data_IF_807699154212
#
_entry.id   IF_807699154212
#
_cell.length_a   1.000
_cell.length_b   1.000
_cell.length_c   1.000
_cell.angle_alpha   90.00
_cell.angle_beta   90.00
_cell.angle_gamma   90.00
#
_symmetry.space_group_name_H-M   'P 1'
#
loop_
_entity.id
_entity.type
_entity.pdbx_description
1 polymer ?
#
# COMPACT_ATOMS: atom_id res chain seq x y z
N UNK A 1 -17.98 44.77 2.15
CA UNK A 1 -18.04 43.17 1.37
C UNK A 1 -16.66 43.17 0.54
N UNK A 2 -15.50 42.78 1.51
CA UNK A 2 -14.03 42.39 0.49
C UNK A 2 -14.53 40.80 0.25
N UNK A 3 -13.98 40.59 -0.65
CA UNK A 3 -14.19 38.92 -1.20
C UNK A 3 -12.87 38.68 -1.42
N UNK A 4 -12.60 37.36 -0.18
CA UNK A 4 -11.05 36.72 0.36
C UNK A 4 -11.08 35.70 -1.35
N UNK A 5 -10.08 36.33 -1.84
CA UNK A 5 -9.14 35.61 -3.29
C UNK A 5 -8.10 34.45 -2.39
N UNK A 6 -8.69 33.28 -2.39
CA UNK A 6 -8.02 32.07 -1.80
C UNK A 6 -7.02 32.33 -2.82
N UNK A 7 -5.64 32.04 -2.36
CA UNK A 7 -4.72 31.69 -3.70
C UNK A 7 -4.87 30.25 -3.67
N UNK A 8 -4.36 29.87 -5.43
CA UNK A 8 -4.47 29.03 -6.40
C UNK A 8 -4.03 27.82 -4.93
N UNK A 9 -4.35 26.58 -5.60
CA UNK A 9 -3.69 25.38 -5.25
C UNK A 9 -2.77 24.79 -5.45
N UNK A 10 -1.52 25.97 -5.39
CA UNK A 10 -0.35 25.27 -6.52
C UNK A 10 0.13 24.47 -5.92
N UNK A 11 0.13 23.13 -6.94
CA UNK A 11 0.88 21.90 -6.64
C UNK A 11 2.21 21.66 -5.73
N UNK A 12 1.93 21.06 -4.52
CA UNK A 12 2.71 20.70 -3.66
C UNK A 12 3.99 19.89 -4.18
N UNK A 13 3.84 19.21 -5.17
CA UNK A 13 4.34 18.06 -5.63
C UNK A 13 5.29 17.93 -6.89
N UNK A 14 5.41 19.34 -7.02
CA UNK A 14 6.79 19.40 -8.28
C UNK A 14 8.07 19.90 -7.46
N UNK A 15 8.29 19.90 -6.72
CA UNK A 15 10.10 20.57 -6.11
C UNK A 15 10.15 19.35 -5.30
N UNK A 16 11.27 18.26 -6.15
CA UNK A 16 12.10 17.71 -5.88
C UNK A 16 13.42 18.59 -5.13
N UNK A 17 13.62 18.57 -3.77
CA UNK A 17 14.48 19.71 -2.63
C UNK A 17 16.05 19.38 -3.20
N UNK A 18 16.53 19.90 -3.07
CA UNK A 18 18.08 19.85 -3.54
C UNK A 18 19.04 18.54 -2.32
N UNK A 19 18.06 18.24 -1.20
CA UNK A 19 18.52 17.23 -0.19
C UNK A 19 18.18 15.91 -1.32
N UNK A 20 16.85 16.20 -1.87
CA UNK A 20 16.36 15.01 -2.03
C UNK A 20 17.14 13.79 -3.40
N UNK A 21 17.47 15.38 -4.32
CA UNK A 21 18.44 14.70 -5.35
C UNK A 21 20.00 14.50 -5.33
N UNK A 22 20.29 15.11 -4.08
CA UNK A 22 21.80 14.15 -3.57
C UNK A 22 21.41 12.99 -3.04
N UNK A 23 20.48 12.58 -2.36
CA UNK A 23 20.15 11.24 -1.41
C UNK A 23 20.09 10.09 -2.66
N UNK A 24 19.24 10.39 -3.94
CA UNK A 24 19.14 9.70 -4.93
C UNK A 24 20.46 9.61 -6.09
N UNK A 25 21.34 10.48 -5.94
CA UNK A 25 22.36 10.25 -6.55
C UNK A 25 23.26 9.44 -5.53
N UNK A 26 23.23 9.84 -4.46
CA UNK A 26 24.37 8.72 -3.49
C UNK A 26 23.75 7.02 -3.54
N UNK A 27 22.29 7.07 -3.38
CA UNK A 27 21.56 5.98 -4.06
C UNK A 27 22.37 5.14 -5.29
N UNK A 28 22.10 5.87 -6.12
CA UNK A 28 22.42 5.48 -7.62
C UNK A 28 23.50 5.07 -7.46
N UNK A 29 24.86 5.97 -6.90
CA UNK A 29 26.40 5.28 -6.74
C UNK A 29 26.48 4.03 -6.52
N UNK A 30 25.85 3.74 -4.97
CA UNK A 30 25.82 2.90 -3.83
C UNK A 30 25.73 1.14 -5.14
N UNK A 31 24.28 1.58 -5.43
CA UNK A 31 23.64 0.36 -6.77
C UNK A 31 25.07 -0.18 -7.40
N UNK A 32 25.14 1.22 -8.33
CA UNK A 32 26.64 0.69 -9.33
C UNK A 32 27.43 -0.21 -8.87
N UNK A 33 28.21 0.66 -7.98
CA UNK A 33 29.40 -0.04 -7.11
C UNK A 33 28.73 -1.59 -6.22
N UNK A 34 27.74 -1.77 -5.92
CA UNK A 34 27.39 -3.35 -5.84
C UNK A 34 26.91 -3.77 -6.94
N UNK A 35 26.55 -3.52 -8.22
CA UNK A 35 26.17 -4.56 -8.96
C UNK A 35 28.16 -4.78 -9.94
N UNK A 36 28.57 -3.80 -10.00
CA UNK A 36 30.14 -4.02 -10.10
C UNK A 36 30.96 -4.99 -9.48
N UNK A 37 30.78 -4.89 -8.00
CA UNK A 37 31.36 -5.90 -7.06
C UNK A 37 30.64 -7.33 -7.46
N UNK A 38 29.33 -7.38 -7.52
CA UNK A 38 28.78 -8.64 -7.55
C UNK A 38 29.01 -9.38 -9.06
N UNK A 39 29.23 -8.27 -9.89
CA UNK A 39 29.22 -8.41 -11.69
C UNK A 39 30.41 -9.34 -12.01
N UNK A 40 32.02 -8.85 -10.88
CA UNK A 40 33.14 -8.98 -11.71
C UNK A 40 33.70 -8.76 -12.82
N UNK A 41 33.09 -7.75 -13.57
CA UNK A 41 33.44 -7.31 -14.54
C UNK A 41 34.37 -5.72 -14.82
N UNK A 42 35.43 -5.88 -14.45
CA UNK A 42 36.19 -5.11 -14.46
C UNK A 42 36.22 -3.79 -14.92
N UNK A 43 35.53 -3.60 -16.71
CA UNK A 43 35.61 -3.04 -17.11
C UNK A 43 34.50 -1.51 -17.08
N UNK A 44 33.49 -2.42 -16.23
CA UNK A 44 31.80 -1.54 -15.92
C UNK A 44 32.54 -0.52 -14.22
N UNK A 45 33.74 -0.66 -13.84
CA UNK A 45 34.14 0.35 -13.04
C UNK A 45 34.72 1.79 -13.80
N UNK A 46 35.14 2.30 -14.68
CA UNK A 46 34.78 3.41 -15.13
C UNK A 46 33.82 3.75 -15.56
N UNK A 47 32.91 2.97 -15.88
CA UNK A 47 31.54 4.12 -16.21
C UNK A 47 30.86 4.24 -14.91
N UNK A 48 30.91 3.63 -13.80
CA UNK A 48 30.56 3.65 -12.77
C UNK A 48 31.27 4.77 -11.72
N UNK A 49 32.35 5.53 -11.99
CA UNK A 49 33.42 6.48 -11.94
C UNK A 49 32.93 7.57 -12.70
N UNK A 50 32.66 7.30 -14.03
CA UNK A 50 32.43 8.50 -14.60
C UNK A 50 30.86 9.12 -14.33
N UNK A 51 29.47 8.19 -14.03
CA UNK A 51 28.54 8.85 -13.63
C UNK A 51 28.60 9.03 -12.60
N UNK A 52 29.54 9.01 -11.48
CA UNK A 52 29.40 9.31 -10.01
C UNK A 52 30.54 10.43 -9.86
N UNK A 53 31.61 11.21 -11.19
CA UNK A 53 31.70 12.11 -11.22
C UNK A 53 31.04 13.40 -12.02
N UNK A 54 30.10 12.97 -12.92
CA UNK A 54 28.92 13.65 -13.29
C UNK A 54 27.99 14.02 -12.11
N UNK A 55 27.48 12.63 -11.34
CA UNK A 55 26.79 13.03 -10.22
C UNK A 55 27.04 14.31 -9.37
N UNK A 56 28.98 14.42 -9.29
CA UNK A 56 29.11 15.41 -8.18
C UNK A 56 29.44 16.42 -8.69
N UNK A 57 29.53 16.59 -10.22
CA UNK A 57 30.05 18.22 -10.73
C UNK A 57 29.18 18.55 -11.13
N UNK A 58 27.55 18.17 -11.11
CA UNK A 58 26.43 18.55 -11.85
C UNK A 58 25.29 17.95 -11.12
N UNK A 59 24.66 17.92 -9.14
CA UNK A 59 23.50 17.52 -9.20
C UNK A 59 21.97 17.99 -9.88
N UNK A 60 22.29 18.95 -11.15
CA UNK A 60 21.21 19.30 -11.51
C UNK A 60 20.85 18.97 -12.54
N UNK A 61 21.70 17.83 -12.95
CA UNK A 61 20.92 16.81 -14.08
C UNK A 61 20.09 15.81 -13.97
N UNK A 62 20.37 15.28 -12.35
CA UNK A 62 20.09 14.14 -11.26
C UNK A 62 18.20 14.46 -11.08
N UNK A 63 18.25 16.08 -11.36
CA UNK A 63 16.85 16.51 -11.18
C UNK A 63 15.67 16.29 -11.71
N UNK A 64 15.79 15.89 -12.69
CA UNK A 64 14.33 15.58 -13.83
C UNK A 64 14.63 13.94 -13.81
N UNK A 65 15.54 13.12 -13.35
CA UNK A 65 15.71 11.96 -13.01
C UNK A 65 14.79 11.65 -11.66
N UNK A 66 15.50 12.02 -10.84
CA UNK A 66 14.75 12.27 -9.09
C UNK A 66 12.99 12.42 -9.32
N UNK A 67 12.82 13.46 -10.00
CA UNK A 67 11.26 13.51 -10.33
C UNK A 67 10.97 11.97 -10.25
N UNK A 68 11.42 11.44 -11.57
CA UNK A 68 10.71 10.91 -12.33
C UNK A 68 10.73 9.45 -11.45
N UNK A 69 11.75 9.33 -10.81
CA UNK A 69 12.26 7.99 -9.54
C UNK A 69 11.21 8.05 -8.27
N UNK A 70 10.94 9.13 -7.70
CA UNK A 70 10.17 9.59 -6.78
C UNK A 70 8.49 9.52 -7.13
N UNK A 71 8.01 10.24 -8.49
CA UNK A 71 7.20 9.88 -8.77
C UNK A 71 6.72 8.49 -9.09
N UNK A 72 7.82 7.53 -9.52
CA UNK A 72 7.36 5.98 -9.65
C UNK A 72 7.07 5.23 -8.68
N UNK A 73 7.97 5.74 -7.55
CA UNK A 73 7.61 5.17 -5.99
C UNK A 73 6.69 5.48 -5.17
N UNK A 74 6.08 6.43 -5.95
CA UNK A 74 5.05 7.11 -5.12
C UNK A 74 3.85 6.23 -5.57
N UNK A 75 3.93 5.72 -6.83
CA UNK A 75 2.76 4.69 -7.87
C UNK A 75 3.06 3.95 -6.90
N UNK A 76 4.24 3.32 -6.99
CA UNK A 76 4.36 1.28 -6.61
C UNK A 76 3.63 1.82 -4.79
N UNK A 77 4.17 2.76 -4.34
CA UNK A 77 3.44 2.58 -2.63
C UNK A 77 2.34 2.55 -2.89
N UNK A 78 1.69 3.47 -3.59
CA UNK A 78 0.23 3.41 -3.59
C UNK A 78 -0.49 2.14 -4.05
N UNK A 79 0.14 1.73 -5.32
CA UNK A 79 -0.12 0.59 -5.90
C UNK A 79 -0.27 -0.89 -4.87
N UNK A 80 1.38 -0.81 -3.91
CA UNK A 80 1.56 -2.30 -3.07
C UNK A 80 0.87 -1.99 -2.24
N UNK A 81 -0.07 -0.72 -1.68
CA UNK A 81 -0.92 -0.85 -0.22
C UNK A 81 -2.10 -1.50 -1.15
N UNK A 82 -2.28 -1.19 -1.82
CA UNK A 82 -3.64 -1.96 -2.62
C UNK A 82 -3.70 -3.80 -2.96
N UNK A 83 -2.38 -4.40 -2.95
CA UNK A 83 -1.85 -5.40 -3.52
C UNK A 83 -1.40 -5.82 -2.46
N UNK A 84 -0.94 -5.47 -1.06
CA UNK A 84 -1.27 -6.41 -0.14
C UNK A 84 -2.35 -6.58 1.03
N UNK A 85 -2.76 -5.44 0.51
CA UNK A 85 -4.35 -5.80 1.13
C UNK A 85 -5.20 -7.31 1.01
N UNK A 86 -5.20 -6.73 -0.87
CA UNK A 86 -5.68 -7.84 -1.46
C UNK A 86 -5.29 -9.34 -1.12
N UNK A 87 -3.95 -9.24 -1.30
CA UNK A 87 -3.36 -10.28 -0.96
C UNK A 87 -3.39 -11.31 0.12
N UNK A 88 -3.46 -10.54 1.68
CA UNK A 88 -3.98 -10.57 2.49
C UNK A 88 -5.23 -11.18 2.92
N UNK A 89 -6.50 -10.76 2.19
CA UNK A 89 -7.44 -10.81 1.64
C UNK A 89 -7.39 -12.26 1.23
N UNK A 90 -6.84 -12.70 0.13
CA UNK A 90 -7.31 -13.65 -0.57
C UNK A 90 -6.25 -14.70 0.15
N UNK A 91 -5.06 -14.76 0.96
CA UNK A 91 -3.93 -15.84 1.64
C UNK A 91 -5.16 -15.82 2.55
N UNK A 92 -5.25 -14.79 3.66
CA UNK A 92 -5.83 -15.19 4.87
C UNK A 92 -7.25 -15.08 5.40
N UNK A 93 -8.14 -14.28 4.49
CA UNK A 93 -9.63 -14.26 4.97
C UNK A 93 -10.50 -15.55 4.61
N UNK A 94 -9.69 -15.17 2.80
CA UNK A 94 -10.82 -16.19 2.16
C UNK A 94 -10.53 -17.69 2.60
N UNK A 95 -9.08 -18.14 2.92
CA UNK A 95 -9.56 -19.47 3.37
C UNK A 95 -9.76 -19.79 4.58
N UNK A 96 -9.52 -18.72 5.60
CA UNK A 96 -10.70 -18.91 6.96
C UNK A 96 -12.42 -18.78 6.81
N UNK A 97 -12.52 -17.94 5.67
CA UNK A 97 -14.13 -18.20 5.24
C UNK A 97 -14.45 -19.51 4.56
N UNK A 98 -13.33 -20.00 3.93
CA UNK A 98 -13.59 -21.09 3.16
C UNK A 98 -13.84 -22.35 4.53
N UNK A 99 -12.63 -22.42 5.47
CA UNK A 99 -12.79 -23.24 6.52
C UNK A 99 -13.52 -23.56 7.08
N UNK A 100 -13.99 -22.27 7.84
CA UNK A 100 -15.18 -21.70 8.66
C UNK A 100 -16.97 -22.52 7.60
N UNK A 101 -16.62 -21.88 6.62
CA UNK A 101 -17.64 -22.68 5.54
C UNK A 101 -17.53 -24.70 5.98
N UNK A 102 -16.31 -24.90 5.58
CA UNK A 102 -16.20 -26.44 5.54
C UNK A 102 -16.27 -27.45 6.48
N UNK A 103 -16.26 -26.38 8.00
CA UNK A 103 -16.34 -26.81 9.24
C UNK A 103 -17.63 -26.78 9.81
N UNK A 104 -18.24 -26.59 8.96
CA UNK A 104 -20.03 -26.59 9.44
C UNK A 104 -20.52 -25.15 9.88
N UNK A 105 -19.82 -24.72 10.18
CA UNK A 105 -20.04 -23.69 11.21
C UNK A 105 -21.26 -22.34 10.57
N UNK A 106 -22.02 -22.75 9.68
CA UNK A 106 -22.86 -22.00 8.87
C UNK A 106 -24.03 -20.98 10.32
N UNK A 107 -23.26 -20.39 10.62
CA UNK A 107 -24.29 -19.23 12.07
C UNK A 107 -25.04 -18.75 11.29
N UNK A 108 -25.34 -18.53 9.88
CA UNK A 108 -26.31 -17.71 9.23
C UNK A 108 -27.48 -18.58 8.49
N UNK A 109 -27.28 -19.73 8.36
CA UNK A 109 -28.06 -21.16 7.60
C UNK A 109 -28.86 -20.95 6.18
N UNK A 110 -27.52 -20.00 5.58
CA UNK A 110 -27.30 -19.40 4.64
C UNK A 110 -27.95 -20.74 3.02
N UNK A 111 -27.41 -21.62 3.54
CA UNK A 111 -28.10 -22.95 3.03
C UNK A 111 -28.96 -23.12 2.58
N UNK A 112 -30.33 -22.92 3.80
CA UNK A 112 -31.43 -22.86 3.77
C UNK A 112 -32.54 -21.55 3.22
N UNK A 113 -31.40 -20.83 3.04
CA UNK A 113 -32.33 -19.08 2.61
C UNK A 113 -32.87 -19.57 0.91
N UNK A 114 -34.23 -19.38 0.89
CA UNK A 114 -34.95 -19.19 0.06
C UNK A 114 -35.20 -20.76 -0.57
N UNK A 115 -35.04 -22.12 -0.09
CA UNK A 115 -35.26 -23.58 -0.30
C UNK A 115 -36.45 -23.79 0.18
N UNK A 116 -36.83 -23.47 1.45
CA UNK A 116 -38.14 -23.70 2.01
C UNK A 116 -39.63 -22.67 2.58
N UNK A 117 -40.05 -23.35 3.14
CA UNK A 117 -40.57 -22.34 4.10
C UNK A 117 -40.77 -22.09 5.40
N UNK A 118 -39.43 -23.06 6.30
CA UNK A 118 -39.02 -22.59 7.31
C UNK A 118 -38.13 -21.12 7.75
N UNK A 119 -38.83 -20.66 8.72
CA UNK A 119 -37.90 -19.70 8.91
C UNK A 119 -36.26 -20.11 9.16
N UNK A 120 -35.61 -18.52 8.77
CA UNK A 120 -33.99 -18.98 8.84
C UNK A 120 -33.64 -18.45 10.25
N UNK A 121 -34.42 -17.82 10.53
CA UNK A 121 -34.12 -16.78 12.30
C UNK A 121 -34.64 -18.04 13.60
N UNK A 122 -33.11 -17.68 14.10
CA UNK A 122 -33.34 -18.63 15.72
C UNK A 122 -34.52 -17.97 16.56
N UNK A 123 -35.92 -19.08 16.48
CA UNK A 123 -36.72 -18.77 17.27
C UNK A 123 -36.13 -18.45 18.71
N UNK A 124 -36.04 -17.50 19.55
CA UNK A 124 -35.69 -17.41 20.83
C UNK A 124 -36.87 -17.65 22.05
N UNK A 125 -37.52 -18.79 22.40
CA UNK A 125 -38.14 -18.88 22.99
C UNK A 125 -37.63 -19.19 24.63
N UNK A 126 -37.21 -17.81 24.58
CA UNK A 126 -37.18 -17.27 26.23
C UNK A 126 -38.40 -16.55 26.97
N UNK A 127 -38.85 -16.85 28.04
CA UNK A 127 -39.38 -16.77 28.58
C UNK A 127 -39.25 -15.39 29.70
N UNK A 128 -39.45 -14.21 28.86
CA UNK A 128 -39.50 -12.87 29.66
C UNK A 128 -39.06 -12.26 30.85
N UNK A 129 -38.54 -12.41 31.66
CA UNK A 129 -38.30 -11.91 33.21
C UNK A 129 -38.12 -10.45 33.97
N UNK A 130 -39.23 -10.07 34.64
CA UNK A 130 -38.98 -8.59 35.14
C UNK A 130 -37.33 -8.35 35.02
N UNK A 131 -36.25 -9.43 34.77
CA UNK A 131 -35.02 -8.75 35.64
C UNK A 131 -34.51 -8.56 33.94
N UNK A 132 -34.85 -9.12 32.73
CA UNK A 132 -34.37 -8.35 31.69
C UNK A 132 -35.17 -7.68 31.20
N UNK A 133 -36.04 -6.86 31.83
CA UNK A 133 -36.85 -5.01 31.45
C UNK A 133 -35.14 -4.28 32.64
N UNK A 134 -34.98 -4.79 33.45
CA UNK A 134 -33.72 -3.83 34.22
C UNK A 134 -32.56 -3.67 33.44
N UNK A 135 -32.43 -5.32 32.79
CA UNK A 135 -30.84 -4.81 32.04
C UNK A 135 -31.10 -5.19 30.63
N UNK A 136 -31.49 -4.66 29.81
CA UNK A 136 -32.11 -4.94 28.06
C UNK A 136 -30.56 -5.39 27.29
N UNK A 137 -28.87 -5.26 27.91
CA UNK A 137 -28.44 -5.60 26.65
C UNK A 137 -27.29 -6.10 27.48
#
# INVERSE_FOLDING_TARGET
>A
MDTMKKPPKGSFWTKATTAQARDTGMAMVLICLLFAWIGGYRAMLPTAILVLLVNMISPGVYKPLARVWFGLSHVLGTVMSKVILSLAFFLVLTPMGLLRKALGKDSLHIACWKKGTESVFRVRDHTFTAADIEQPF
#
